data_IF_710683093539
#
_entry.id   IF_710683093539
#
_cell.length_a   1.000
_cell.length_b   1.000
_cell.length_c   1.000
_cell.angle_alpha   90.00
_cell.angle_beta   90.00
_cell.angle_gamma   90.00
#
_symmetry.space_group_name_H-M   'P 1'
#
loop_
_entity.id
_entity.type
_entity.pdbx_description
1 polymer ?
#
# COMPACT_ATOMS: atom_id res chain seq x y z
N UNK A 1 -3.77 17.47 14.31
CA UNK A 1 -4.32 16.22 13.30
C UNK A 1 -4.78 15.36 14.42
N UNK A 2 -6.16 14.94 13.75
CA UNK A 2 -6.83 14.05 14.38
C UNK A 2 -6.10 12.51 13.60
N UNK A 3 -7.00 11.61 14.39
CA UNK A 3 -6.37 10.19 13.87
C UNK A 3 -6.76 9.89 12.74
N UNK A 4 -7.75 10.14 11.67
CA UNK A 4 -8.06 10.07 10.56
C UNK A 4 -6.83 10.74 9.76
N UNK A 5 -6.08 11.65 9.80
CA UNK A 5 -5.80 12.11 9.06
C UNK A 5 -4.15 11.75 9.54
N UNK A 6 -4.22 11.84 10.24
CA UNK A 6 -2.34 10.90 11.29
C UNK A 6 -2.18 9.65 10.10
N UNK A 7 -3.64 8.60 10.24
CA UNK A 7 -3.50 7.77 9.49
C UNK A 7 -3.02 7.43 8.01
N UNK A 8 -4.37 8.27 7.63
CA UNK A 8 -3.93 8.80 6.26
C UNK A 8 -2.91 9.21 5.78
N UNK A 9 -2.09 10.34 6.33
CA UNK A 9 -0.64 10.27 5.99
C UNK A 9 0.22 9.70 5.82
N UNK A 10 -0.16 9.03 7.35
CA UNK A 10 0.99 7.26 7.80
C UNK A 10 0.84 6.49 6.58
N UNK A 11 -0.33 6.18 5.93
CA UNK A 11 -1.20 5.54 4.29
C UNK A 11 0.10 5.47 3.50
N UNK A 12 -0.29 7.20 3.27
CA UNK A 12 0.69 7.54 2.08
C UNK A 12 1.76 7.19 1.83
N UNK A 13 2.41 8.00 2.73
CA UNK A 13 4.28 7.87 3.11
C UNK A 13 4.56 6.69 3.15
N UNK A 14 3.88 5.47 3.36
CA UNK A 14 4.29 4.65 3.04
C UNK A 14 3.74 3.47 1.85
N UNK A 15 2.71 4.50 1.66
CA UNK A 15 2.85 3.88 0.10
C UNK A 15 3.74 4.76 -1.35
N UNK A 16 4.39 5.86 -0.75
CA UNK A 16 5.28 6.52 -1.22
C UNK A 16 6.48 5.30 -1.46
N UNK A 17 7.20 5.21 -0.14
CA UNK A 17 8.09 4.19 0.10
C UNK A 17 8.03 2.41 -0.88
N UNK A 18 6.64 2.55 -0.49
CA UNK A 18 6.31 1.24 -0.97
C UNK A 18 6.48 1.38 -2.45
N UNK A 19 6.08 2.47 -3.51
CA UNK A 19 6.22 2.69 -4.90
C UNK A 19 7.42 2.84 -5.45
N UNK A 20 8.36 3.31 -4.55
CA UNK A 20 10.08 3.65 -4.66
C UNK A 20 10.29 1.67 -5.05
N UNK A 21 9.82 0.82 -3.84
CA UNK A 21 10.00 0.06 -4.14
C UNK A 21 9.87 -1.03 -5.08
N UNK A 22 8.53 -0.79 -6.14
CA UNK A 22 7.76 -1.18 -6.97
C UNK A 22 8.79 -0.70 -8.18
N UNK A 23 8.94 0.36 -8.38
CA UNK A 23 9.63 1.03 -9.68
C UNK A 23 10.95 0.35 -9.32
N UNK A 24 11.82 0.55 -8.25
CA UNK A 24 12.51 -0.34 -8.32
C UNK A 24 12.69 -1.97 -8.51
N UNK A 25 12.17 -2.50 -8.65
CA UNK A 25 11.70 -3.71 -8.67
C UNK A 25 11.31 -4.32 -9.92
N UNK A 26 10.59 -3.26 -10.60
CA UNK A 26 10.36 -3.14 -12.09
C UNK A 26 10.99 -3.14 -13.04
N UNK A 27 11.70 -1.83 -12.63
CA UNK A 27 12.79 -1.14 -13.73
C UNK A 27 13.91 -1.37 -14.01
N UNK A 28 14.83 -1.50 -12.58
CA UNK A 28 16.09 -1.85 -12.54
C UNK A 28 16.68 -3.56 -12.55
N UNK A 29 15.42 -4.36 -11.50
CA UNK A 29 15.95 -5.70 -11.45
C UNK A 29 14.78 -6.12 -12.39
N UNK A 30 14.01 -5.75 -13.16
CA UNK A 30 13.49 -7.09 -13.50
C UNK A 30 12.54 -8.28 -12.78
N UNK A 31 12.40 -7.87 -12.05
CA UNK A 31 11.92 -8.86 -10.38
C UNK A 31 10.23 -8.99 -10.69
N UNK A 32 9.39 -7.68 -10.76
CA UNK A 32 8.13 -7.52 -10.96
C UNK A 32 7.80 -7.55 -12.55
N UNK A 33 7.01 -8.22 -12.59
CA UNK A 33 6.19 -7.88 -13.72
C UNK A 33 4.88 -6.61 -14.28
N UNK A 34 4.76 -6.30 -12.83
CA UNK A 34 3.57 -5.20 -12.77
C UNK A 34 4.00 -4.12 -11.49
N UNK A 35 3.65 -3.30 -11.34
CA UNK A 35 3.82 -2.17 -10.91
C UNK A 35 2.36 -2.09 -9.83
N UNK A 36 2.33 -1.44 -8.70
CA UNK A 36 1.21 -1.19 -7.80
C UNK A 36 0.43 -0.29 -8.33
N UNK A 37 0.84 0.53 -9.39
CA UNK A 37 0.17 1.31 -10.06
C UNK A 37 -0.77 1.01 -11.27
N UNK A 38 -0.59 -0.20 -12.08
CA UNK A 38 -0.98 -1.31 -12.66
C UNK A 38 -2.55 -1.78 -12.35
N UNK A 39 -1.99 -1.90 -11.23
CA UNK A 39 -3.52 -2.52 -10.51
C UNK A 39 -4.48 -2.10 -10.24
N UNK A 40 -4.05 -0.66 -9.91
CA UNK A 40 -5.33 0.79 -9.84
C UNK A 40 -6.02 0.87 -11.20
N UNK A 41 -5.10 1.15 -12.05
CA UNK A 41 -5.46 0.94 -13.33
C UNK A 41 -6.34 0.22 -13.62
N UNK A 42 -5.65 -1.32 -13.45
CA UNK A 42 -6.62 -2.20 -14.13
C UNK A 42 -7.71 -2.15 -13.72
N UNK A 43 -8.24 -1.75 -11.99
CA UNK A 43 -9.33 -1.42 -11.70
C UNK A 43 -10.34 -0.64 -11.53
N UNK A 44 -9.59 0.62 -12.56
CA UNK A 44 -10.12 1.96 -12.46
C UNK A 44 -10.80 2.09 -13.96
N UNK A 45 -10.17 1.54 -15.21
CA UNK A 45 -9.73 1.67 -16.12
C UNK A 45 -10.23 0.45 -17.09
N UNK A 46 -10.24 -0.99 -16.40
CA UNK A 46 -10.07 -2.32 -17.15
C UNK A 46 -9.03 -2.66 -17.96
N UNK A 47 -7.88 -1.92 -17.94
CA UNK A 47 -6.54 -1.65 -18.76
C UNK A 47 -5.43 -1.21 -18.07
N UNK A 48 -4.14 -1.84 -18.43
CA UNK A 48 -2.92 -1.43 -18.01
C UNK A 48 -2.78 0.42 -18.83
N UNK A 49 -2.52 1.08 -18.00
CA UNK A 49 -2.16 2.52 -18.26
C UNK A 49 -1.39 2.77 -19.46
N UNK A 50 -2.43 3.44 -20.87
CA UNK A 50 -1.66 3.64 -22.00
C UNK A 50 -1.11 4.90 -22.34
N UNK A 51 -1.48 6.01 -21.33
CA UNK A 51 -1.32 7.07 -21.35
C UNK A 51 -0.74 7.66 -19.92
N UNK A 52 0.08 8.77 -20.05
CA UNK A 52 0.78 9.72 -19.18
C UNK A 52 -0.36 9.97 -17.80
N UNK A 53 -1.33 10.39 -18.45
CA UNK A 53 -2.39 10.89 -18.04
C UNK A 53 -3.00 9.59 -16.79
N UNK A 54 -2.96 8.70 -17.51
CA UNK A 54 -3.96 7.45 -16.82
C UNK A 54 -2.65 7.05 -15.62
N UNK A 55 -1.49 6.97 -16.12
CA UNK A 55 -0.46 6.14 -14.89
C UNK A 55 -0.81 7.88 -13.83
N UNK A 56 -0.60 8.94 -13.66
CA UNK A 56 -0.49 9.34 -12.85
C UNK A 56 -1.59 9.56 -12.23
N UNK A 57 -2.92 9.48 -12.56
CA UNK A 57 -3.69 9.02 -11.68
C UNK A 57 -4.41 7.86 -11.22
N UNK A 58 -3.85 6.63 -11.86
CA UNK A 58 -4.01 5.33 -11.61
C UNK A 58 -2.68 5.72 -9.89
N UNK A 59 -1.93 6.01 -9.99
CA UNK A 59 -0.77 6.45 -9.11
C UNK A 59 -1.50 7.11 -7.69
N UNK A 60 -2.02 8.13 -8.10
CA UNK A 60 -3.07 9.51 -7.53
C UNK A 60 -3.98 8.13 -6.34
N UNK A 61 -5.17 7.56 -7.07
CA UNK A 61 -5.88 6.46 -6.83
C UNK A 61 -5.40 5.42 -5.64
N UNK A 62 -4.48 4.74 -6.00
CA UNK A 62 -3.36 3.80 -5.71
C UNK A 62 -2.79 4.14 -4.28
N UNK A 63 -2.38 5.79 -4.14
CA UNK A 63 -1.79 6.59 -2.90
C UNK A 63 -3.17 6.50 -1.84
N UNK A 64 -4.14 7.05 -2.28
CA UNK A 64 -5.63 7.27 -1.46
C UNK A 64 -6.06 6.10 -1.45
N UNK A 65 -5.87 4.50 -1.93
CA UNK A 65 -6.55 3.20 -1.43
C UNK A 65 -5.39 3.10 -0.09
N UNK A 66 -3.60 3.20 -0.43
CA UNK A 66 -3.09 2.72 1.04
C UNK A 66 -3.18 3.77 2.19
N UNK A 67 -3.48 5.22 1.59
CA UNK A 67 -4.10 6.15 2.80
C UNK A 67 -4.97 5.77 3.68
N UNK A 68 -6.28 5.12 2.51
CA UNK A 68 -7.14 4.53 3.76
C UNK A 68 -7.29 3.51 4.26
N UNK A 69 -6.61 2.54 3.91
CA UNK A 69 -5.89 1.41 4.85
C UNK A 69 -5.07 1.49 6.06
N UNK A 70 -4.29 3.04 5.43
CA UNK A 70 -3.27 3.67 6.97
C UNK A 70 -4.72 4.40 8.06
N UNK A 71 -5.67 4.99 7.48
CA UNK A 71 -6.83 5.45 8.12
C UNK A 71 -7.32 4.18 8.85
N UNK A 72 -7.92 3.11 8.56
CA UNK A 72 -8.70 1.88 9.28
C UNK A 72 -6.90 1.25 10.46
N UNK A 73 -5.62 1.13 10.40
CA UNK A 73 -4.80 0.80 10.78
C UNK A 73 -5.06 1.58 12.28
N UNK A 74 -5.06 2.88 11.92
CA UNK A 74 -5.00 3.75 12.81
C UNK A 74 -5.77 3.96 14.06
N UNK A 75 -7.13 3.78 13.39
CA UNK A 75 -8.17 3.63 14.20
C UNK A 75 -8.08 2.06 15.24
N UNK A 76 -7.78 1.13 14.56
CA UNK A 76 -7.82 -0.41 15.08
C UNK A 76 -6.85 -0.68 16.18
N UNK A 77 -5.59 0.45 16.04
CA UNK A 77 -4.39 0.16 16.95
C UNK A 77 -4.36 0.74 18.33
N UNK A 78 -5.15 1.49 18.80
CA UNK A 78 -5.84 1.60 20.27
C UNK A 78 -6.53 0.52 20.65
N UNK A 79 -7.27 -0.54 20.34
CA UNK A 79 -8.18 -1.50 20.18
C UNK A 79 -7.13 -2.54 20.90
N UNK A 80 -6.05 -2.72 20.53
CA UNK A 80 -5.21 -4.43 20.38
C UNK A 80 -4.20 -4.11 21.04
N UNK A 81 -3.45 -2.76 21.80
CA UNK A 81 -2.65 -2.53 22.48
C UNK A 81 -1.25 -1.95 21.62
N UNK A 82 0.00 -1.12 22.16
CA UNK A 82 0.29 -0.27 21.26
C UNK A 82 1.80 -1.14 21.25
N UNK A 83 1.92 -2.30 21.89
CA UNK A 83 3.24 -3.38 22.34
C UNK A 83 3.31 -3.88 20.92
N UNK A 84 4.97 -3.85 20.16
CA UNK A 84 5.25 -4.41 18.92
C UNK A 84 4.69 -3.57 17.68
N UNK A 85 4.33 -2.48 17.80
CA UNK A 85 3.31 -1.71 17.01
C UNK A 85 3.97 -1.92 15.14
N UNK A 86 5.49 -1.67 14.66
CA UNK A 86 6.03 -1.86 13.83
C UNK A 86 5.83 -3.31 13.39
N UNK A 87 5.47 -4.56 14.27
CA UNK A 87 5.46 -5.85 13.61
C UNK A 87 3.80 -6.16 13.01
N UNK A 88 3.09 -5.37 13.61
CA UNK A 88 1.40 -5.30 13.82
C UNK A 88 1.52 -4.17 12.47
N UNK A 89 2.00 -3.83 11.96
CA UNK A 89 2.21 -3.06 10.43
C UNK A 89 2.53 -3.73 9.45
N UNK A 90 3.33 -4.79 9.49
CA UNK A 90 4.00 -5.26 8.68
C UNK A 90 2.63 -6.70 8.20
N UNK A 91 2.10 -7.14 9.57
CA UNK A 91 1.15 -8.40 9.41
C UNK A 91 -0.13 -7.46 9.08
N UNK A 92 -0.40 -6.42 9.04
CA UNK A 92 -1.56 -5.30 8.59
C UNK A 92 -1.23 -5.31 6.91
N UNK A 93 0.45 -4.73 6.29
CA UNK A 93 0.40 -4.96 5.30
C UNK A 93 0.53 -6.09 4.54
N UNK A 94 1.16 -7.24 4.90
CA UNK A 94 0.37 -8.39 4.55
C UNK A 94 -0.66 -9.08 4.26
N UNK A 95 -1.52 -9.15 5.31
CA UNK A 95 -2.81 -9.11 5.36
C UNK A 95 -3.67 -8.38 3.98
N UNK A 96 -3.62 -7.48 4.28
CA UNK A 96 -4.06 -6.27 3.51
C UNK A 96 -3.66 -6.44 2.07
N UNK A 97 -2.52 -6.74 1.61
CA UNK A 97 -2.12 -7.48 0.14
C UNK A 97 -2.97 -8.70 -0.46
N UNK A 98 -2.66 -9.86 0.51
CA UNK A 98 -3.47 -11.01 0.11
C UNK A 98 -4.96 -11.18 0.10
N UNK A 99 -5.64 -9.83 0.98
CA UNK A 99 -7.11 -10.01 0.46
C UNK A 99 -7.00 -9.00 -0.79
N UNK A 100 -6.04 -7.98 -0.89
CA UNK A 100 -6.78 -7.76 -2.66
C UNK A 100 -6.06 -8.24 -3.04
N UNK A 101 -5.71 -9.02 -3.44
CA UNK A 101 -5.30 -10.32 -4.10
C UNK A 101 -6.50 -11.50 -4.27
N UNK A 102 -6.77 -12.35 -3.39
CA UNK A 102 -7.53 -12.71 -3.26
C UNK A 102 -9.27 -11.82 -3.94
N UNK A 103 -9.54 -10.50 -3.67
CA UNK A 103 -10.87 -9.90 -4.02
C UNK A 103 -10.57 -10.17 -5.88
N UNK A 104 -9.19 -9.56 -6.36
CA UNK A 104 -8.93 -9.62 -7.76
C UNK A 104 -8.77 -11.10 -8.40
N UNK A 105 -8.37 -11.81 -8.01
CA UNK A 105 -8.62 -14.04 -8.40
C UNK A 105 -10.24 -14.18 -8.31
N UNK A 106 -10.98 -13.53 -6.82
CA UNK A 106 -12.42 -13.88 -6.94
C UNK A 106 -13.19 -13.47 -8.26
N UNK A 107 -12.93 -12.14 -8.30
CA UNK A 107 -13.87 -11.31 -9.62
C UNK A 107 -13.06 -11.93 -10.59
N UNK A 108 -12.03 -12.56 -11.39
CA UNK A 108 -11.38 -13.06 -12.28
C UNK A 108 -11.01 -11.76 -13.01
N UNK A 109 -10.40 -10.45 -12.05
CA UNK A 109 -9.75 -9.25 -12.89
C UNK A 109 -8.83 -9.54 -14.16
N UNK A 110 -8.79 -8.86 -15.21
CA UNK A 110 -8.33 -9.69 -15.88
C UNK A 110 -7.30 -8.71 -16.12
N UNK A 111 -5.51 -9.36 -16.14
CA UNK A 111 -4.10 -9.42 -16.22
C UNK A 111 -4.38 -9.01 -14.61
N UNK A 112 -4.61 -9.22 -13.73
CA UNK A 112 -4.99 -9.29 -11.94
C UNK A 112 -4.86 -10.48 -11.87
N UNK A 113 -5.24 -11.98 -12.05
CA UNK A 113 -5.56 -13.75 -11.75
C UNK A 113 -4.42 -13.51 -11.66
N UNK A 114 -3.26 -14.49 -12.21
CA UNK A 114 -1.98 -14.54 -12.79
C UNK A 114 -0.92 -13.44 -12.51
N UNK A 115 -0.16 -13.88 -11.74
CA UNK A 115 1.17 -13.03 -11.26
C UNK A 115 2.30 -14.47 -10.86
N UNK A 116 3.30 -14.23 -11.36
CA UNK A 116 4.62 -14.79 -11.51
C UNK A 116 4.92 -15.24 -9.83
N UNK A 117 5.54 -15.86 -9.69
CA UNK A 117 6.19 -16.20 -8.32
C UNK A 117 7.15 -14.77 -7.57
N UNK A 118 8.03 -14.34 -8.56
CA UNK A 118 8.90 -13.27 -8.37
C UNK A 118 7.69 -11.81 -8.00
N UNK A 119 6.71 -11.28 -9.38
CA UNK A 119 5.73 -10.47 -8.82
C UNK A 119 5.18 -10.70 -7.35
N UNK A 120 4.42 -11.92 -7.46
CA UNK A 120 3.69 -11.90 -5.56
C UNK A 120 5.23 -11.84 -4.82
N UNK A 121 6.14 -12.20 -4.79
CA UNK A 121 6.87 -11.75 -3.31
C UNK A 121 7.25 -10.49 -3.55
N UNK A 122 7.50 -9.92 -4.55
CA UNK A 122 7.91 -8.15 -4.73
C UNK A 122 6.95 -7.46 -4.08
N UNK A 123 5.91 -7.77 -4.85
CA UNK A 123 4.60 -7.06 -3.84
C UNK A 123 4.67 -7.18 -2.43
N UNK A 124 4.77 -8.93 -1.54
CA UNK A 124 4.95 -8.66 -0.64
C UNK A 124 6.14 -8.36 0.44
N UNK A 125 7.09 -7.63 -0.17
CA UNK A 125 7.93 -7.20 0.43
C UNK A 125 7.98 -5.58 0.18
N UNK A 126 7.24 -5.26 -1.01
CA UNK A 126 5.99 -4.06 -0.99
C UNK A 126 5.19 -3.76 0.31
N UNK A 127 4.76 -4.44 0.44
CA UNK A 127 3.52 -4.81 2.13
C UNK A 127 4.26 -4.63 2.57
N UNK A 128 5.38 -5.42 3.35
CA UNK A 128 6.24 -5.53 4.30
C UNK A 128 6.64 -3.52 4.55
N UNK A 129 7.31 -3.16 3.68
CA UNK A 129 8.02 -1.91 3.43
C UNK A 129 6.86 -0.65 3.59
N UNK A 130 5.83 -0.58 2.74
CA UNK A 130 4.62 -0.28 3.09
C UNK A 130 3.98 -0.37 4.92
N UNK A 131 3.71 -1.56 5.76
CA UNK A 131 3.65 -1.57 6.75
C UNK A 131 4.48 -1.39 7.36
N UNK A 132 5.56 -1.22 7.52
CA UNK A 132 6.60 -0.79 8.16
C UNK A 132 6.73 1.07 8.46
N UNK A 133 6.79 1.43 7.43
CA UNK A 133 6.93 2.80 7.26
C UNK A 133 5.73 3.75 7.68
N UNK A 134 4.58 2.73 7.41
CA UNK A 134 3.22 3.50 7.88
C UNK A 134 3.33 3.30 9.54
N UNK A 135 3.06 2.29 10.01
CA UNK A 135 3.55 2.18 11.42
C UNK A 135 4.70 3.33 12.07
N UNK A 136 5.63 3.08 11.53
CA UNK A 136 6.80 4.45 11.97
C UNK A 136 6.06 5.27 12.15
N UNK A 137 5.67 6.07 10.69
CA UNK A 137 5.51 7.47 10.48
C UNK A 137 4.13 7.69 11.46
N UNK A 138 3.36 6.88 11.50
CA UNK A 138 1.87 6.87 12.54
C UNK A 138 2.03 6.99 14.18
N UNK A 139 3.24 6.00 14.62
CA UNK A 139 3.82 6.51 15.84
C UNK A 139 4.26 7.23 15.72
N UNK A 140 5.30 8.21 14.80
CA UNK A 140 5.58 9.79 15.25
C UNK A 140 5.03 10.92 15.45
N UNK A 141 3.60 10.43 14.31
CA UNK A 141 2.38 11.68 14.21
C UNK A 141 1.66 11.32 15.87
N UNK A 142 1.53 9.94 16.09
CA UNK A 142 1.25 10.25 17.49
C UNK A 142 1.69 10.50 18.60
N UNK A 143 3.21 10.84 18.83
CA UNK A 143 3.76 11.39 19.69
C UNK A 143 4.02 12.58 19.77
N UNK A 144 4.00 13.36 18.75
CA UNK A 144 4.43 15.22 18.52
C UNK A 144 3.20 15.62 19.37
N UNK A 145 3.66 16.23 20.63
CA UNK A 145 2.20 17.16 20.68
C UNK A 145 2.25 18.40 20.32
N UNK A 146 1.16 18.90 20.15
CA UNK A 146 0.40 19.91 19.66
C UNK A 146 1.47 21.88 19.88
N UNK A 147 2.28 21.99 19.47
CA UNK A 147 2.46 23.00 19.97
C UNK A 147 0.93 24.11 19.46
N UNK A 148 0.67 24.45 20.77
CA UNK A 148 -0.23 25.73 20.82
C UNK A 148 0.72 27.07 20.43
#
# INVERSE_FOLDING_TARGET
>A
MDRFYRGFVAGVVGGLAMNVWSLFSYYILNFSERRFLDWASMIIYGSLPTSTFQIVYAQIIQLLWVGLLGIIFALLIPAITSRFYLGKGVIYGLMSGFIIYAITTLFRIPNLVIFSTTTVLSNHIGGIIWGLTMAYVLRRLDTTPLRN
#
